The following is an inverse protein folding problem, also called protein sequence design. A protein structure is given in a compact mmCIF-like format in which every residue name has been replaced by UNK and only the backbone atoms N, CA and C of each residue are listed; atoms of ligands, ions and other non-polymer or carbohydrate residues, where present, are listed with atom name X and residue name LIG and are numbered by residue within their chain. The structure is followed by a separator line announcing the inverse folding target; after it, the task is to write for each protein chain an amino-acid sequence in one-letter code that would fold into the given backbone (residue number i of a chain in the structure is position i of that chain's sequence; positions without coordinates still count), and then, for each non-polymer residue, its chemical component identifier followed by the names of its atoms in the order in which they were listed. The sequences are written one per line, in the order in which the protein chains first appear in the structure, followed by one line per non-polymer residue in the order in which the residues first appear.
data_IF_962079802311
#
_entry.id   IF_962079802311
#
_cell.length_a   1.000
_cell.length_b   1.000
_cell.length_c   1.000
_cell.angle_alpha   90.00
_cell.angle_beta   90.00
_cell.angle_gamma   90.00
#
_symmetry.space_group_name_H-M   'P 1'
#
loop_
_entity.id
_entity.type
_entity.pdbx_description
1 polymer ?
#
# COMPACT_ATOMS: atom_id res chain seq x y z
N UNK A 1 -1.91 17.49 6.31
CA UNK A 1 -2.72 17.22 7.23
C UNK A 1 -4.32 16.42 6.40
N UNK A 2 -4.23 15.05 7.10
CA UNK A 2 -5.14 14.26 6.47
C UNK A 2 -6.69 14.93 6.69
N UNK A 3 -7.44 14.58 6.20
CA UNK A 3 -9.21 15.10 5.50
C UNK A 3 -9.83 14.23 6.09
N UNK A 4 -10.41 13.76 6.79
CA UNK A 4 -11.61 13.16 6.60
C UNK A 4 -12.70 12.70 6.28
N UNK A 5 -12.69 11.93 5.14
CA UNK A 5 -13.64 11.20 3.92
C UNK A 5 -14.31 10.02 4.09
N UNK A 6 -15.53 10.20 4.07
CA UNK A 6 -16.89 8.87 4.77
C UNK A 6 -16.81 8.53 3.19
N UNK A 7 -16.42 7.01 3.39
CA UNK A 7 -16.87 5.88 1.72
C UNK A 7 -17.77 5.30 2.07
N UNK A 8 -18.83 5.18 0.77
CA UNK A 8 -19.21 3.45 1.33
C UNK A 8 -18.73 2.77 0.82
N UNK A 9 -18.46 1.45 1.49
CA UNK A 9 -18.20 -0.29 1.21
C UNK A 9 -19.35 -1.13 0.97
N UNK A 10 -18.91 -2.02 0.48
CA UNK A 10 -19.96 -3.39 0.62
C UNK A 10 -19.41 -4.08 1.61
N UNK A 11 -20.27 -4.75 2.69
CA UNK A 11 -19.33 -5.50 3.52
C UNK A 11 -18.74 -6.53 3.39
N UNK A 12 -18.43 -6.99 2.15
CA UNK A 12 -17.83 -8.35 2.07
C UNK A 12 -16.04 -7.41 1.31
N UNK A 13 -16.17 -6.11 0.68
CA UNK A 13 -15.34 -5.44 0.48
C UNK A 13 -14.57 -5.14 1.41
N UNK A 14 -15.36 -4.73 2.35
CA UNK A 14 -14.54 -4.17 4.28
C UNK A 14 -13.95 -5.19 4.87
N UNK A 15 -14.67 -6.55 4.83
CA UNK A 15 -14.11 -7.58 5.33
C UNK A 15 -12.97 -8.18 4.76
N UNK A 16 -12.57 -8.13 3.41
CA UNK A 16 -11.44 -8.08 3.10
C UNK A 16 -10.55 -7.30 3.25
N UNK A 17 -10.97 -6.25 3.19
CA UNK A 17 -9.87 -4.95 3.61
C UNK A 17 -9.26 -4.93 5.00
N UNK A 18 -10.27 -5.47 6.37
CA UNK A 18 -10.48 -5.54 7.81
C UNK A 18 -8.56 -6.94 7.38
N UNK A 19 -8.95 -8.01 7.01
CA UNK A 19 -8.27 -9.09 6.91
C UNK A 19 -6.65 -8.70 6.80
N UNK A 20 -6.91 -7.75 5.51
CA UNK A 20 -5.44 -7.17 4.92
C UNK A 20 -4.63 -6.37 6.15
N UNK A 21 -5.72 -5.89 6.26
CA UNK A 21 -4.88 -4.53 7.65
C UNK A 21 -4.50 -5.10 9.00
N UNK A 22 -5.58 -6.29 9.24
CA UNK A 22 -4.75 -7.41 9.95
C UNK A 22 -3.12 -7.77 10.28
N UNK A 23 -3.70 -8.14 8.68
CA UNK A 23 -1.69 -9.24 8.36
C UNK A 23 -0.92 -8.05 8.63
N UNK A 24 -1.02 -6.95 7.74
CA UNK A 24 -0.34 -5.91 7.52
C UNK A 24 0.21 -5.14 8.95
N UNK A 25 -0.23 -5.28 10.24
CA UNK A 25 -1.02 -4.55 11.65
C UNK A 25 -0.99 -3.26 11.07
N UNK A 26 -1.94 -2.83 10.11
CA UNK A 26 -2.17 -1.22 9.68
C UNK A 26 -3.93 -1.63 10.30
N UNK A 27 -3.84 -0.19 10.49
CA UNK A 27 -5.66 0.22 10.50
C UNK A 27 -6.17 0.26 9.21
N UNK A 28 -7.53 0.30 9.29
CA UNK A 28 -8.67 -0.32 7.72
C UNK A 28 -8.16 1.02 7.15
N UNK A 29 -8.26 2.61 7.48
CA UNK A 29 -7.92 3.44 6.90
C UNK A 29 -7.12 3.39 6.03
N UNK A 30 -5.87 2.89 7.01
CA UNK A 30 -4.57 2.97 6.04
C UNK A 30 -4.32 2.08 5.41
N UNK A 31 -4.91 0.76 4.98
CA UNK A 31 -4.60 0.05 4.33
C UNK A 31 -5.36 0.18 3.23
N UNK A 32 -6.62 1.25 3.02
CA UNK A 32 -7.57 1.32 1.72
C UNK A 32 -6.58 2.49 1.41
N UNK A 33 -5.78 3.60 2.38
CA UNK A 33 -4.73 4.31 1.54
C UNK A 33 -3.45 3.62 0.88
N UNK A 34 -3.36 3.02 1.80
CA UNK A 34 -1.94 1.90 0.79
C UNK A 34 -2.81 1.17 -0.44
N UNK A 35 -3.91 0.55 -0.22
CA UNK A 35 -4.19 -0.48 -1.83
C UNK A 35 -4.86 0.67 -3.23
N UNK A 36 -5.12 2.33 -2.39
CA UNK A 36 -5.25 2.87 -3.72
C UNK A 36 -3.96 3.18 -4.05
N UNK A 37 -2.79 3.95 -3.04
CA UNK A 37 -1.54 4.24 -3.66
C UNK A 37 -1.06 2.85 -4.33
N UNK A 38 -1.21 2.12 -4.59
CA UNK A 38 -0.85 0.73 -5.06
C UNK A 38 -1.62 0.85 -6.64
N UNK A 39 -2.89 1.02 -6.14
CA UNK A 39 -3.93 0.71 -7.60
C UNK A 39 -3.65 2.00 -8.46
N UNK A 40 -2.94 3.12 -8.25
CA UNK A 40 -2.39 4.11 -8.69
C UNK A 40 -1.70 3.94 -9.32
N UNK A 41 -0.34 3.86 -8.55
CA UNK A 41 1.11 3.49 -9.22
C UNK A 41 0.65 2.33 -10.50
N UNK A 42 0.11 1.23 -10.26
CA UNK A 42 -0.04 0.25 -10.97
C UNK A 42 -1.15 0.73 -12.42
N UNK A 43 -1.65 1.81 -12.45
CA UNK A 43 -2.54 2.41 -13.20
C UNK A 43 -1.69 3.45 -14.22
N UNK A 44 -0.84 3.83 -13.71
CA UNK A 44 0.39 4.91 -14.42
C UNK A 44 1.25 4.25 -14.63
N UNK A 45 1.33 3.38 -14.60
CA UNK A 45 2.50 2.44 -15.01
C UNK A 45 2.55 1.08 -15.56
N UNK A 46 1.44 1.32 -16.87
CA UNK A 46 0.77 -0.27 -16.90
C UNK A 46 1.70 -1.86 -17.40
N UNK A 47 2.59 -1.28 -18.08
CA UNK A 47 3.81 -2.05 -18.00
C UNK A 47 4.42 -3.14 -17.46
N UNK A 48 4.43 -2.38 -15.95
CA UNK A 48 5.17 -3.00 -14.66
C UNK A 48 4.35 -4.03 -14.10
N UNK A 49 4.57 -5.15 -13.65
CA UNK A 49 3.99 -6.20 -12.98
C UNK A 49 3.92 -5.50 -11.43
N UNK A 50 2.91 -5.79 -10.69
CA UNK A 50 2.26 -4.94 -9.83
C UNK A 50 3.20 -5.40 -8.60
N UNK A 51 3.57 -6.84 -8.40
CA UNK A 51 4.79 -7.24 -7.60
C UNK A 51 5.99 -6.49 -7.83
N UNK A 52 6.36 -6.19 -8.91
CA UNK A 52 7.59 -4.96 -8.89
C UNK A 52 6.78 -3.77 -8.26
N UNK A 53 6.29 -3.18 -8.57
CA UNK A 53 5.71 -1.96 -7.85
C UNK A 53 5.64 -2.23 -6.26
N UNK A 54 4.85 -2.91 -6.51
CA UNK A 54 4.88 -3.60 -4.35
C UNK A 54 6.50 -3.32 -3.91
N UNK A 55 7.87 -4.14 -4.12
CA UNK A 55 9.03 -4.04 -4.17
C UNK A 55 9.21 -2.85 -4.18
N UNK A 56 9.41 -2.34 -5.06
CA UNK A 56 9.89 -0.72 -5.09
C UNK A 56 9.14 -0.15 -3.90
N UNK A 57 7.58 0.08 -3.66
CA UNK A 57 7.26 0.76 -2.54
C UNK A 57 7.71 0.12 -1.50
N UNK A 58 7.89 -0.28 -1.07
CA UNK A 58 8.45 -0.88 0.42
C UNK A 58 10.04 -1.27 0.28
N UNK A 59 11.06 -0.94 -0.78
CA UNK A 59 11.84 -0.89 -0.89
C UNK A 59 12.28 0.70 -0.53
N UNK A 60 11.56 1.75 -1.36
CA UNK A 60 10.92 3.14 -0.54
C UNK A 60 10.74 3.64 0.90
N UNK A 61 9.82 2.88 1.26
CA UNK A 61 9.93 3.03 2.91
C UNK A 61 11.11 2.50 3.54
N UNK A 62 11.81 1.41 3.17
CA UNK A 62 12.68 1.06 3.61
C UNK A 62 13.93 2.00 3.93
N UNK A 63 14.26 2.68 2.48
CA UNK A 63 15.00 3.95 2.62
C UNK A 63 15.24 4.92 3.45
N UNK A 64 13.37 5.67 3.71
CA UNK A 64 12.73 6.83 4.12
C UNK A 64 13.28 6.22 5.55
N UNK A 65 12.65 5.01 6.05
CA UNK A 65 12.88 4.57 7.81
C UNK A 65 14.47 4.57 8.16
N UNK A 66 15.72 4.56 6.68
CA UNK A 66 16.89 4.24 7.45
C UNK A 66 17.03 2.67 7.27
N UNK A 67 16.79 1.58 7.22
CA UNK A 67 16.63 0.51 7.17
C UNK A 67 17.33 0.06 5.84
N UNK A 68 17.27 1.10 4.79
CA UNK A 68 17.36 0.26 3.34
C UNK A 68 19.61 0.22 4.02
N UNK A 69 19.98 -1.22 3.21
CA UNK A 69 21.36 -1.89 2.99
C UNK A 69 21.86 -1.08 2.26
N UNK A 70 23.32 -0.72 1.84
CA UNK A 70 23.94 -0.88 0.46
C UNK A 70 23.89 -1.89 -0.23
N UNK A 71 24.09 -1.48 -1.20
CA UNK A 71 24.01 -2.89 -1.99
C UNK A 71 25.12 -3.33 -2.49
N UNK A 72 25.85 -4.66 -2.23
CA UNK A 72 26.89 -5.43 -2.14
C UNK A 72 26.80 -6.03 -3.13
N UNK A 73 28.01 -5.63 -4.59
CA UNK A 73 28.45 -6.75 -5.15
C UNK A 73 29.25 -7.62 -4.66
#
# INVERSE_FOLDING_TARGET
MSKATSIRLSDDLRKKIDIYAKNEHRSISSEIEELIRIGFAAKENPDLPLEFINDLLQAKTEKESGLAKPFKI
#
